data_IF_756369083738
#
_entry.id   IF_756369083738
#
_cell.length_a   1.000
_cell.length_b   1.000
_cell.length_c   1.000
_cell.angle_alpha   90.00
_cell.angle_beta   90.00
_cell.angle_gamma   90.00
#
_symmetry.space_group_name_H-M   'P 1'
#
loop_
_entity.id
_entity.type
_entity.pdbx_description
1 polymer ?
#
# COMPACT_ATOMS: atom_id res chain seq x y z
N UNK A 1 4.63 -16.82 17.78
CA UNK A 1 4.73 -15.24 18.19
C UNK A 1 2.85 -14.80 17.49
N UNK A 2 2.30 -14.09 18.48
CA UNK A 2 0.76 -14.08 18.12
C UNK A 2 1.70 -12.73 16.80
N UNK A 3 0.57 -12.99 15.81
CA UNK A 3 1.03 -11.84 14.71
C UNK A 3 0.73 -10.44 15.15
N UNK A 4 -0.36 -10.42 16.17
CA UNK A 4 -0.63 -8.96 16.51
C UNK A 4 0.54 -8.37 17.29
N UNK A 5 1.40 -8.82 17.64
CA UNK A 5 2.34 -8.46 18.92
C UNK A 5 3.53 -7.26 17.86
N UNK A 6 3.22 -7.48 16.86
CA UNK A 6 4.05 -6.47 15.89
C UNK A 6 3.05 -5.55 15.47
N UNK A 7 2.07 -5.36 15.25
CA UNK A 7 0.96 -4.36 14.98
C UNK A 7 1.16 -2.84 15.51
N UNK A 8 1.05 -1.99 15.04
CA UNK A 8 1.29 -0.43 15.69
C UNK A 8 2.31 -0.37 16.64
N UNK A 9 2.97 -0.63 16.21
CA UNK A 9 4.41 -0.71 17.14
C UNK A 9 5.29 0.42 16.14
N UNK A 10 5.87 1.36 17.41
CA UNK A 10 6.82 2.74 16.84
C UNK A 10 8.29 2.06 16.60
N UNK A 11 8.20 2.51 15.16
CA UNK A 11 9.50 2.19 14.88
C UNK A 11 10.24 3.74 14.73
N UNK A 12 11.30 3.91 15.61
CA UNK A 12 12.26 4.96 15.76
C UNK A 12 12.89 5.50 14.34
N UNK A 13 13.22 6.91 14.51
CA UNK A 13 14.03 7.45 13.58
C UNK A 13 15.36 6.69 12.83
N UNK A 14 15.84 7.13 11.88
CA UNK A 14 17.30 6.28 11.72
C UNK A 14 18.22 6.36 12.45
N UNK A 15 17.99 7.91 13.48
CA UNK A 15 19.11 8.44 13.97
C UNK A 15 20.35 9.28 13.44
N UNK A 16 19.47 9.17 12.06
CA UNK A 16 20.91 10.18 11.36
C UNK A 16 20.51 12.09 11.59
N UNK A 17 21.65 12.66 11.41
CA UNK A 17 21.44 13.70 12.44
C UNK A 17 21.25 15.22 10.98
N UNK A 18 20.56 15.95 11.09
CA UNK A 18 20.34 17.06 9.31
C UNK A 18 21.35 18.36 9.92
N UNK A 19 22.37 18.63 9.02
CA UNK A 19 23.62 19.51 9.36
C UNK A 19 22.99 20.77 9.10
N UNK A 20 23.15 21.99 8.88
CA UNK A 20 23.01 23.18 8.45
C UNK A 20 24.26 23.94 8.35
N UNK A 21 25.00 23.84 7.40
CA UNK A 21 26.12 24.33 7.21
C UNK A 21 26.15 26.01 6.29
N UNK A 22 26.72 26.68 7.71
CA UNK A 22 26.70 28.28 7.20
C UNK A 22 28.23 29.36 6.67
N UNK A 23 28.06 29.33 6.00
CA UNK A 23 29.36 30.18 5.76
C UNK A 23 29.38 31.69 4.84
N UNK A 24 30.27 32.58 5.73
CA UNK A 24 30.39 33.76 5.73
C UNK A 24 31.72 34.22 4.54
N UNK A 25 30.96 34.85 3.19
CA UNK A 25 32.66 35.60 2.71
C UNK A 25 32.96 36.38 3.29
N UNK A 26 34.22 36.82 2.18
CA UNK A 26 34.96 37.83 2.77
C UNK A 26 34.06 39.36 2.20
N UNK A 27 33.26 39.10 1.50
CA UNK A 27 32.23 40.87 0.92
C UNK A 27 31.10 41.01 2.61
N UNK A 28 31.01 39.83 3.21
CA UNK A 28 29.67 39.62 4.05
C UNK A 28 28.77 38.79 3.61
N UNK A 29 28.49 38.13 2.76
CA UNK A 29 27.38 37.73 2.02
C UNK A 29 27.13 36.42 2.96
N UNK A 30 26.19 35.73 3.13
CA UNK A 30 25.85 34.48 4.01
C UNK A 30 25.56 33.38 2.71
N UNK A 31 25.78 32.31 2.59
CA UNK A 31 25.38 30.88 2.06
C UNK A 31 25.16 30.04 3.11
N UNK A 32 24.07 28.99 2.97
CA UNK A 32 23.86 28.10 3.92
C UNK A 32 23.36 26.67 2.80
N UNK A 33 23.98 25.92 3.47
CA UNK A 33 23.56 24.19 2.99
C UNK A 33 23.20 23.22 3.66
N UNK A 34 22.21 22.55 3.48
CA UNK A 34 21.57 21.40 3.85
C UNK A 34 22.67 19.81 3.96
N UNK A 35 22.91 19.31 4.81
CA UNK A 35 23.38 17.90 5.00
C UNK A 35 22.58 16.85 5.65
N UNK A 36 23.26 15.62 5.34
CA UNK A 36 22.89 14.43 6.69
C UNK A 36 24.19 14.01 7.01
N UNK A 37 23.92 13.33 7.95
CA UNK A 37 24.80 12.74 8.51
C UNK A 37 24.58 11.28 9.39
N UNK A 38 24.83 10.22 8.81
CA UNK A 38 24.13 9.12 9.31
C UNK A 38 25.24 8.36 10.33
N UNK A 39 25.29 8.28 11.79
CA UNK A 39 26.39 7.57 12.70
C UNK A 39 25.89 6.08 13.60
N UNK A 40 24.28 5.53 12.62
CA UNK A 40 24.06 4.81 13.38
C UNK A 40 24.55 3.60 12.30
N UNK A 41 24.45 2.55 12.65
CA UNK A 41 25.26 1.14 11.97
C UNK A 41 23.69 1.22 11.17
N UNK A 42 22.32 1.20 11.71
CA UNK A 42 21.26 0.47 10.98
C UNK A 42 21.08 1.17 9.23
N UNK A 43 19.95 0.70 8.60
CA UNK A 43 19.74 1.08 7.43
C UNK A 43 19.34 2.69 7.66
N UNK A 44 19.43 3.46 6.35
CA UNK A 44 19.26 4.81 6.32
C UNK A 44 19.00 5.10 4.41
N UNK A 45 18.21 5.94 4.46
CA UNK A 45 17.52 6.12 3.36
C UNK A 45 17.56 8.33 3.36
N UNK A 46 17.41 8.71 2.70
CA UNK A 46 16.77 10.30 2.78
C UNK A 46 16.81 10.73 1.77
N UNK A 47 15.40 11.53 1.93
CA UNK A 47 15.39 12.78 0.44
C UNK A 47 15.11 14.26 0.58
N UNK A 48 15.39 14.52 -0.45
CA UNK A 48 14.99 15.77 -0.63
C UNK A 48 14.00 16.70 -0.54
N UNK A 49 13.12 17.49 0.03
CA UNK A 49 12.19 18.27 -0.03
C UNK A 49 12.35 19.79 -0.03
N UNK A 50 12.03 20.75 -1.10
CA UNK A 50 11.83 22.15 -0.75
C UNK A 50 11.03 22.15 -0.58
N UNK A 51 11.42 23.40 0.95
CA UNK A 51 10.97 24.45 1.64
C UNK A 51 10.38 25.95 1.72
N UNK A 52 9.59 26.58 1.85
CA UNK A 52 9.00 27.97 1.56
C UNK A 52 9.51 28.33 2.90
N UNK A 53 9.60 29.39 2.85
CA UNK A 53 10.62 30.05 4.41
C UNK A 53 9.82 31.60 4.45
N UNK A 54 9.42 31.36 5.62
CA UNK A 54 9.76 31.07 6.69
C UNK A 54 9.28 29.95 7.66
N UNK A 55 8.03 29.90 7.06
CA UNK A 55 7.56 28.87 7.41
C UNK A 55 7.34 26.70 7.43
N UNK A 56 8.44 26.84 6.56
CA UNK A 56 9.04 25.36 5.81
C UNK A 56 7.75 24.63 5.54
N UNK A 57 7.32 25.30 4.82
CA UNK A 57 5.86 24.64 3.85
C UNK A 57 6.68 23.91 2.98
N UNK A 58 6.55 22.64 2.88
CA UNK A 58 7.17 21.79 1.75
C UNK A 58 6.32 22.37 0.51
N UNK A 59 6.79 22.28 -0.57
CA UNK A 59 6.68 22.51 -1.91
C UNK A 59 6.63 21.20 -2.93
N UNK A 60 7.90 21.02 -3.08
CA UNK A 60 8.14 19.78 -3.80
C UNK A 60 9.15 18.85 -3.40
N UNK A 61 9.51 17.50 -3.61
CA UNK A 61 10.42 16.58 -4.01
C UNK A 61 11.65 17.34 -4.69
N UNK A 62 13.13 16.85 -4.35
CA UNK A 62 13.94 17.39 -5.53
C UNK A 62 14.85 16.18 -5.38
N UNK A 63 15.64 15.73 -6.89
CA UNK A 63 16.04 15.22 -7.01
C UNK A 63 17.89 15.31 -6.38
N UNK A 64 18.15 14.38 -5.68
CA UNK A 64 19.62 14.03 -4.84
C UNK A 64 20.46 14.33 -6.00
N UNK A 65 20.97 14.57 -6.94
CA UNK A 65 22.19 14.72 -8.04
C UNK A 65 23.06 13.67 -7.47
N UNK A 66 23.65 12.96 -8.33
CA UNK A 66 25.01 12.13 -8.21
C UNK A 66 26.25 12.85 -7.74
N UNK A 67 27.23 12.28 -8.04
CA UNK A 67 28.49 13.36 -7.16
C UNK A 67 28.75 14.50 -8.72
N UNK A 68 29.06 15.47 -8.16
CA UNK A 68 28.88 16.65 -9.30
C UNK A 68 28.08 17.20 -9.71
N UNK A 69 26.57 16.54 -9.29
CA UNK A 69 24.98 17.15 -10.67
C UNK A 69 24.62 17.95 -8.97
N UNK A 70 24.19 19.09 -10.04
CA UNK A 70 23.26 20.36 -9.10
C UNK A 70 21.77 18.91 -9.11
N UNK A 71 21.56 19.73 -7.90
CA UNK A 71 19.94 19.55 -7.35
C UNK A 71 18.93 19.72 -8.77
N UNK A 72 18.41 19.61 -8.77
CA UNK A 72 17.12 20.23 -9.77
C UNK A 72 16.52 21.43 -9.15
N UNK A 73 16.54 22.51 -9.59
CA UNK A 73 16.06 23.99 -9.37
C UNK A 73 14.89 23.90 -8.80
N UNK A 74 14.90 24.87 -7.51
CA UNK A 74 13.67 24.94 -6.67
C UNK A 74 12.65 25.53 -7.43
N UNK A 75 11.44 25.48 -6.85
CA UNK A 75 10.25 25.79 -7.47
C UNK A 75 10.22 27.23 -7.23
N UNK A 76 9.22 28.19 -6.86
CA UNK A 76 9.21 29.98 -6.98
C UNK A 76 10.12 30.58 -5.91
N UNK A 77 10.95 31.79 -6.03
CA UNK A 77 11.80 32.18 -5.00
C UNK A 77 11.20 32.19 -3.63
N UNK A 78 12.24 32.00 -2.92
CA UNK A 78 11.85 31.31 -1.40
C UNK A 78 12.02 30.34 -1.08
N UNK A 79 11.97 29.39 -1.99
CA UNK A 79 12.68 27.97 -1.52
C UNK A 79 13.65 27.05 -0.95
N UNK A 80 14.17 26.94 -0.10
CA UNK A 80 15.10 26.21 0.36
C UNK A 80 14.98 24.82 0.40
N UNK A 81 16.41 23.88 -0.21
CA UNK A 81 16.25 22.38 0.15
C UNK A 81 16.58 22.20 1.58
N UNK A 82 15.35 21.26 1.94
CA UNK A 82 15.80 20.31 2.96
C UNK A 82 16.06 18.85 3.05
N UNK A 83 16.74 17.91 4.19
CA UNK A 83 16.80 16.50 3.86
C UNK A 83 16.34 15.71 4.90
N UNK A 84 15.63 15.10 4.63
CA UNK A 84 14.94 14.04 5.87
C UNK A 84 15.39 12.69 5.53
N UNK A 85 15.10 12.07 6.76
CA UNK A 85 16.13 10.79 6.86
C UNK A 85 14.69 9.87 7.38
N UNK A 86 15.02 8.07 6.91
CA UNK A 86 14.05 7.62 7.36
C UNK A 86 13.51 6.91 8.13
N UNK A 87 13.03 6.20 8.72
CA UNK A 87 12.47 5.61 9.92
C UNK A 87 13.85 4.49 9.84
N UNK A 88 14.07 3.90 11.57
CA UNK A 88 14.88 3.15 11.03
C UNK A 88 15.49 1.28 10.72
N UNK A 89 14.52 1.67 9.79
CA UNK A 89 14.32 -0.02 8.97
C UNK A 89 14.24 0.68 7.33
N UNK A 90 15.04 1.67 7.30
CA UNK A 90 14.61 2.48 5.89
C UNK A 90 13.48 2.76 5.66
N UNK A 91 12.41 2.73 6.22
CA UNK A 91 11.49 3.03 5.42
C UNK A 91 10.36 4.13 5.78
N UNK A 92 9.58 4.86 4.93
CA UNK A 92 9.10 5.72 4.83
C UNK A 92 7.31 5.49 5.89
N UNK A 93 7.48 6.67 6.61
CA UNK A 93 5.75 6.35 6.84
C UNK A 93 5.20 8.04 6.56
N UNK A 94 3.78 7.74 6.25
CA UNK A 94 3.22 8.44 5.38
C UNK A 94 1.84 8.76 6.14
N UNK A 95 1.08 9.63 5.71
CA UNK A 95 -0.21 10.18 5.81
C UNK A 95 -0.98 10.82 4.38
N UNK A 96 -1.97 9.97 4.19
CA UNK A 96 -2.96 10.58 2.95
C UNK A 96 -3.42 12.04 3.28
N UNK A 97 -3.62 13.23 2.68
CA UNK A 97 -4.17 14.16 2.84
C UNK A 97 -5.82 14.24 2.23
N UNK A 98 -5.99 13.01 2.20
CA UNK A 98 -7.30 13.07 1.45
C UNK A 98 -8.46 11.95 2.68
N UNK A 99 -7.92 11.12 2.90
CA UNK A 99 -8.78 10.03 3.96
C UNK A 99 -7.64 9.95 5.54
N UNK A 100 -6.67 10.78 5.47
CA UNK A 100 -6.34 10.84 6.80
C UNK A 100 -5.37 9.13 7.07
N UNK A 101 -5.03 8.07 6.49
CA UNK A 101 -4.81 6.81 6.99
C UNK A 101 -3.29 7.42 6.37
N UNK A 102 -2.86 6.77 7.83
CA UNK A 102 -1.34 6.40 7.63
C UNK A 102 -1.41 5.33 7.34
N UNK A 103 0.33 5.17 6.42
CA UNK A 103 1.07 3.85 5.87
C UNK A 103 2.16 3.92 5.68
N UNK A 104 2.87 3.00 5.61
CA UNK A 104 4.71 2.28 5.54
C UNK A 104 5.06 2.19 4.30
N UNK A 105 5.99 2.60 3.27
CA UNK A 105 6.86 1.49 2.56
C UNK A 105 8.12 1.75 2.28
N UNK A 106 8.97 1.34 1.45
CA UNK A 106 10.09 1.17 1.38
C UNK A 106 10.42 2.52 0.38
N UNK A 107 9.67 2.95 0.59
CA UNK A 107 10.16 4.37 -0.84
C UNK A 107 9.16 5.79 -0.69
N UNK A 108 10.09 6.96 -0.82
CA UNK A 108 9.72 7.85 -1.13
C UNK A 108 10.33 8.77 -2.34
N UNK A 109 9.66 8.72 -3.30
CA UNK A 109 10.15 9.01 -4.72
C UNK A 109 9.96 10.50 -5.37
N UNK A 110 10.99 11.32 -5.48
CA UNK A 110 10.41 12.25 -6.14
C UNK A 110 10.45 12.03 -8.18
N UNK A 111 10.75 11.11 -8.37
CA UNK A 111 10.43 10.67 -9.72
C UNK A 111 9.38 10.22 -10.33
N UNK A 112 8.27 10.22 -9.56
CA UNK A 112 6.87 9.19 -9.94
C UNK A 112 5.60 9.36 -8.98
N UNK A 113 4.74 9.55 -9.00
CA UNK A 113 3.34 9.74 -8.09
C UNK A 113 3.26 8.94 -7.32
N UNK A 114 3.18 9.22 -5.45
CA UNK A 114 3.09 8.07 -4.41
C UNK A 114 1.58 7.54 -4.74
N UNK A 115 1.21 6.48 -3.89
CA UNK A 115 -0.38 6.26 -4.15
C UNK A 115 -0.76 6.02 -2.95
N UNK A 116 -1.82 6.58 -2.48
CA UNK A 116 -2.35 5.91 -1.14
C UNK A 116 -2.92 4.39 -0.93
N UNK A 117 -2.39 4.05 -0.18
CA UNK A 117 -3.47 2.56 -0.04
C UNK A 117 -4.32 2.18 0.26
N UNK A 118 -4.99 3.45 0.63
CA UNK A 118 -7.17 3.09 1.01
C UNK A 118 -7.76 3.67 0.18
N UNK A 119 -7.54 4.64 -0.21
CA UNK A 119 -8.25 5.88 -1.28
C UNK A 119 -7.67 5.14 -2.56
N UNK A 120 -6.54 5.12 -2.90
CA UNK A 120 -5.75 5.35 -4.46
C UNK A 120 -5.71 7.10 -4.66
N UNK A 121 -5.80 7.92 -3.92
CA UNK A 121 -5.35 8.92 -4.22
C UNK A 121 -4.05 9.32 -4.57
N UNK A 122 -3.64 9.74 -5.54
CA UNK A 122 -1.98 9.48 -6.60
C UNK A 122 -1.65 11.19 -6.61
N UNK A 123 -0.36 11.44 -5.68
CA UNK A 123 -0.12 12.61 -5.69
C UNK A 123 1.55 12.55 -5.90
N UNK A 124 2.42 13.31 -5.54
CA UNK A 124 3.83 13.99 -5.34
C UNK A 124 4.15 13.61 -3.64
N UNK A 125 5.31 12.37 -3.63
CA UNK A 125 5.33 12.22 -2.43
C UNK A 125 5.56 12.89 -1.16
N UNK A 126 5.88 14.41 -1.44
CA UNK A 126 5.36 15.62 -0.09
C UNK A 126 4.65 15.38 0.37
N UNK A 127 3.31 15.19 -0.47
CA UNK A 127 2.27 15.40 -0.21
C UNK A 127 1.62 14.42 0.92
N UNK A 128 2.16 13.90 1.06
CA UNK A 128 2.02 12.60 2.30
C UNK A 128 2.82 12.66 3.70
N UNK A 129 3.47 13.78 3.32
CA UNK A 129 4.81 13.44 4.54
C UNK A 129 3.51 13.79 6.00
N UNK A 130 3.82 13.67 7.00
CA UNK A 130 2.65 13.11 8.34
C UNK A 130 3.11 14.52 8.83
N UNK A 131 2.10 15.22 9.89
CA UNK A 131 1.98 16.18 10.45
C UNK A 131 3.40 16.35 11.35
N UNK A 132 4.03 15.20 12.03
CA UNK A 132 5.17 15.62 12.54
C UNK A 132 6.58 15.49 11.77
N UNK A 133 6.68 15.52 10.66
CA UNK A 133 7.65 15.40 9.48
C UNK A 133 7.72 16.90 9.48
N UNK A 134 6.14 17.13 9.07
CA UNK A 134 5.97 18.72 8.34
C UNK A 134 6.35 19.91 9.79
N UNK A 135 6.33 18.87 10.92
CA UNK A 135 7.18 20.36 11.78
C UNK A 135 8.33 20.37 12.59
N UNK A 136 9.30 18.83 11.53
CA UNK A 136 10.46 19.13 11.42
C UNK A 136 10.57 19.98 10.69
N UNK A 137 10.10 20.13 9.50
CA UNK A 137 10.29 20.72 8.37
C UNK A 137 10.27 22.62 8.87
N UNK A 138 9.25 23.02 9.34
CA UNK A 138 8.91 23.73 9.84
C UNK A 138 10.04 24.69 11.20
N UNK A 139 10.64 23.39 11.92
CA UNK A 139 11.95 23.32 12.75
C UNK A 139 13.19 24.06 11.87
N UNK A 140 13.31 23.19 10.86
CA UNK A 140 14.73 23.51 9.88
C UNK A 140 14.95 24.79 9.50
N UNK A 141 13.71 24.99 9.01
CA UNK A 141 13.23 26.75 8.45
C UNK A 141 13.59 27.71 9.94
N UNK A 142 12.97 27.91 10.76
CA UNK A 142 13.25 28.24 11.61
C UNK A 142 14.58 28.28 12.12
N UNK A 143 15.35 27.09 12.91
CA UNK A 143 16.66 27.40 12.76
C UNK A 143 17.28 28.16 11.67
N UNK A 144 17.35 27.79 10.17
CA UNK A 144 18.16 28.20 9.07
C UNK A 144 17.98 29.85 9.23
N UNK A 145 17.09 30.19 9.73
CA UNK A 145 16.39 31.85 9.47
C UNK A 145 17.38 32.40 11.03
N UNK A 146 17.52 31.87 12.16
CA UNK A 146 17.98 32.41 13.15
C UNK A 146 19.25 32.24 12.67
N UNK A 147 20.01 31.11 12.27
CA UNK A 147 22.03 31.15 11.72
C UNK A 147 22.11 31.94 10.41
N UNK A 148 21.12 32.63 10.25
CA UNK A 148 21.64 33.19 8.44
C UNK A 148 21.32 34.83 9.37
N UNK A 149 20.48 34.86 10.22
CA UNK A 149 20.13 36.38 10.85
C UNK A 149 21.48 36.30 12.19
N UNK A 150 22.08 35.77 12.74
CA UNK A 150 23.18 35.55 13.69
C UNK A 150 24.54 36.71 13.50
N UNK A 151 25.16 37.20 13.83
CA UNK A 151 26.14 38.29 13.70
C UNK A 151 27.44 37.23 13.16
N UNK A 152 27.77 36.79 12.42
CA UNK A 152 28.82 35.97 12.06
C UNK A 152 30.13 37.02 11.52
N UNK A 153 31.40 37.04 11.75
CA UNK A 153 32.85 37.26 10.94
C UNK A 153 32.82 37.24 10.02
N UNK A 154 33.39 37.96 9.02
CA UNK A 154 33.96 37.52 7.27
C UNK A 154 35.01 36.51 7.65
N UNK A 155 34.82 35.36 6.50
CA UNK A 155 35.40 34.53 6.81
C UNK A 155 35.18 33.40 7.46
N UNK A 156 33.48 33.31 8.09
CA UNK A 156 33.19 32.77 8.89
C UNK A 156 33.27 30.88 8.35
N UNK A 157 33.43 29.95 8.91
CA UNK A 157 32.71 28.61 8.11
C UNK A 157 31.81 28.08 9.62
N UNK A 158 30.85 27.52 9.55
CA UNK A 158 30.16 26.63 10.94
C UNK A 158 29.06 26.13 10.59
N UNK A 159 28.88 25.16 11.17
CA UNK A 159 28.08 23.82 11.04
C UNK A 159 27.31 23.79 12.38
N UNK A 160 26.05 23.47 12.21
CA UNK A 160 24.85 23.54 13.30
C UNK A 160 24.01 22.05 12.89
N UNK A 161 24.32 21.17 14.12
CA UNK A 161 23.89 20.09 14.11
C UNK A 161 22.26 19.59 14.53
N UNK A 162 21.61 19.09 14.10
CA UNK A 162 20.29 18.79 14.41
C UNK A 162 20.83 17.31 15.45
N UNK A 163 20.87 16.95 16.57
CA UNK A 163 20.89 15.58 17.23
C UNK A 163 19.77 14.53 17.11
N UNK A 164 19.25 14.37 16.21
CA UNK A 164 18.58 13.40 16.28
C UNK A 164 19.05 11.73 16.91
N UNK A 165 20.25 11.25 16.98
CA UNK A 165 20.56 10.40 17.36
C UNK A 165 20.44 10.18 18.79
N UNK A 166 20.58 11.65 19.41
CA UNK A 166 20.59 12.12 20.93
C UNK A 166 19.12 11.59 21.11
N UNK A 167 18.12 12.27 20.87
CA UNK A 167 17.08 12.76 20.88
C UNK A 167 16.26 10.87 20.29
N UNK A 168 16.96 10.35 19.66
CA UNK A 168 16.42 8.56 19.26
C UNK A 168 16.35 7.94 21.01
N UNK A 169 17.76 8.01 21.40
CA UNK A 169 18.42 7.82 22.56
C UNK A 169 17.83 7.99 24.28
N UNK A 170 16.75 8.99 23.87
CA UNK A 170 16.31 9.86 25.46
C UNK A 170 15.74 8.78 25.70
N UNK A 171 15.20 8.44 27.61
CA UNK A 171 14.74 7.63 27.78
C UNK A 171 13.54 7.72 27.11
N UNK A 172 12.48 6.56 27.89
CA UNK A 172 11.37 6.34 27.10
C UNK A 172 10.24 7.67 28.34
N UNK A 173 10.67 8.14 29.30
CA UNK A 173 9.92 9.28 30.39
C UNK A 173 10.41 10.44 30.15
N UNK A 174 11.56 10.64 29.33
CA UNK A 174 11.87 11.90 29.45
C UNK A 174 10.46 12.38 27.69
N UNK A 175 10.22 13.52 27.33
CA UNK A 175 9.21 14.02 26.66
C UNK A 175 10.32 14.40 25.47
N UNK A 176 10.05 13.68 24.07
CA UNK A 176 10.90 14.35 23.21
C UNK A 176 10.21 15.84 22.44
N UNK A 177 11.15 16.18 21.62
CA UNK A 177 10.65 17.33 20.75
C UNK A 177 9.69 17.20 20.36
N UNK A 178 8.87 18.17 20.09
CA UNK A 178 7.59 18.36 18.99
C UNK A 178 8.06 17.79 17.89
N UNK A 179 8.74 18.70 16.92
CA UNK A 179 9.65 17.55 16.15
C UNK A 179 10.28 16.25 15.87
N UNK A 180 9.98 15.80 16.83
CA UNK A 180 10.79 14.17 16.52
C UNK A 180 9.47 13.75 15.53
N UNK A 181 9.95 12.53 14.89
CA UNK A 181 8.95 11.77 13.97
C UNK A 181 9.35 10.61 14.12
N UNK A 182 8.81 9.52 14.44
CA UNK A 182 8.70 8.22 14.72
C UNK A 182 7.64 7.55 13.31
N UNK A 183 8.13 6.33 12.79
CA UNK A 183 7.01 5.78 12.31
C UNK A 183 6.45 4.46 12.78
N UNK A 184 4.98 4.49 12.42
CA UNK A 184 4.53 2.93 12.80
C UNK A 184 4.31 2.02 11.79
N UNK A 185 4.35 0.31 12.55
CA UNK A 185 4.27 -0.55 11.76
C UNK A 185 2.58 -0.65 11.67
N UNK A 186 2.49 -1.49 10.34
CA UNK A 186 0.87 -1.78 10.30
C UNK A 186 0.58 -3.07 10.65
N UNK A 187 -0.39 -3.87 9.92
CA UNK A 187 -1.14 -5.04 10.11
C UNK A 187 -0.50 -5.66 9.24
N UNK A 188 -0.87 -5.50 7.23
CA UNK A 188 -0.25 -6.53 6.25
C UNK A 188 1.26 -5.62 5.92
N UNK A 189 2.11 -6.42 6.17
CA UNK A 189 3.32 -6.18 5.36
C UNK A 189 3.34 -6.94 4.19
N UNK A 190 3.69 -6.77 3.24
CA UNK A 190 4.20 -6.97 1.84
C UNK A 190 5.29 -6.36 0.77
N UNK A 191 5.49 -7.74 -0.31
CA UNK A 191 6.06 -6.57 -0.93
C UNK A 191 5.35 -7.10 -2.34
N UNK A 192 5.32 -5.71 -3.54
CA UNK A 192 4.28 -5.85 -4.46
C UNK A 192 4.88 -7.24 -5.17
N UNK A 193 4.01 -7.59 -5.63
CA UNK A 193 4.81 -8.99 -6.78
C UNK A 193 5.23 -8.04 -8.35
N UNK A 194 4.36 -7.09 -8.42
CA UNK A 194 4.84 -6.12 -9.75
C UNK A 194 6.10 -5.08 -9.99
N UNK A 195 6.30 -4.73 -8.32
CA UNK A 195 7.29 -3.71 -8.55
C UNK A 195 8.49 -3.80 -7.51
N UNK A 196 8.55 -4.96 -6.54
CA UNK A 196 9.29 -5.35 -5.86
C UNK A 196 8.81 -4.54 -4.20
N UNK A 197 7.87 -3.24 -4.39
CA UNK A 197 8.19 -2.17 -3.38
C UNK A 197 7.40 -2.48 -1.91
N UNK A 198 8.41 -2.59 -1.05
CA UNK A 198 7.49 -3.18 -0.12
C UNK A 198 6.67 -2.19 1.11
N UNK A 199 5.44 -2.67 1.23
CA UNK A 199 4.14 -1.89 1.56
C UNK A 199 3.81 -2.65 3.17
N UNK A 200 3.71 -1.69 4.09
CA UNK A 200 3.12 -1.77 5.59
C UNK A 200 1.68 -0.76 5.47
N UNK A 201 0.75 -1.60 5.40
CA UNK A 201 -0.65 -0.96 5.11
C UNK A 201 -1.86 -1.55 6.56
N UNK A 202 -2.99 -0.57 6.78
CA UNK A 202 -3.76 -1.22 7.66
C UNK A 202 -4.65 -2.20 6.91
N UNK A 203 -5.35 -2.97 7.67
CA UNK A 203 -6.20 -4.15 7.11
C UNK A 203 -5.53 -5.37 5.97
N UNK A 204 -6.46 -5.36 5.14
CA UNK A 204 -5.48 -7.23 3.76
C UNK A 204 -5.38 -5.83 2.92
N UNK A 205 -6.34 -5.24 2.22
CA UNK A 205 -6.07 -4.97 0.70
C UNK A 205 -5.98 -4.02 0.70
N UNK A 206 -4.91 -3.17 0.24
CA UNK A 206 -4.56 -2.09 -0.67
C UNK A 206 -3.69 -1.90 -1.76
N UNK A 207 -3.53 -0.08 -2.10
CA UNK A 207 -2.63 -0.28 -3.31
C UNK A 207 -1.23 0.13 -3.01
N UNK A 208 -0.73 -0.90 -3.88
CA UNK A 208 1.07 -0.23 -3.81
C UNK A 208 1.19 0.99 -3.97
N UNK A 209 2.14 1.69 -2.44
CA UNK A 209 2.37 3.08 -2.44
C UNK A 209 3.27 3.57 -3.71
N UNK A 210 4.11 2.84 -4.43
CA UNK A 210 5.00 2.78 -5.65
C UNK A 210 3.77 2.93 -6.49
N UNK A 211 3.73 1.82 -7.46
CA UNK A 211 3.02 1.53 -8.61
C UNK A 211 1.51 1.93 -8.55
N UNK A 212 0.69 1.49 -7.41
CA UNK A 212 -0.27 1.85 -7.53
C UNK A 212 -1.15 0.62 -8.04
N UNK A 213 -0.63 -0.64 -8.14
CA UNK A 213 -1.31 -1.81 -7.99
C UNK A 213 -2.39 -2.40 -6.99
N UNK A 214 -3.21 -3.07 -6.89
CA UNK A 214 -3.76 -3.92 -5.89
C UNK A 214 -3.33 -5.13 -5.42
N UNK A 215 -3.09 -5.03 -4.68
CA UNK A 215 -2.52 -6.56 -3.55
C UNK A 215 -3.71 -7.12 -3.37
N UNK A 216 -4.93 -7.16 -4.25
CA UNK A 216 -5.89 -8.50 -3.44
C UNK A 216 -5.74 -9.81 -4.39
N UNK A 217 -5.07 -9.91 -5.56
CA UNK A 217 -4.98 -10.90 -6.45
C UNK A 217 -3.40 -11.74 -5.62
N UNK A 218 -2.57 -10.96 -5.43
CA UNK A 218 -1.23 -11.44 -4.86
C UNK A 218 -1.87 -12.35 -3.17
N UNK A 219 -3.07 -11.53 -2.12
CA UNK A 219 -3.69 -11.88 -0.97
C UNK A 219 -4.19 -13.22 -1.11
N UNK A 220 -4.94 -12.74 -2.50
CA UNK A 220 -6.04 -14.41 -2.80
C UNK A 220 -5.59 -15.43 -2.91
N UNK A 221 -4.09 -15.16 -3.96
CA UNK A 221 -3.45 -16.29 -4.69
C UNK A 221 -2.76 -16.92 -3.32
N UNK A 222 -2.24 -16.67 -2.50
CA UNK A 222 -1.12 -16.80 -1.44
C UNK A 222 -2.34 -17.68 -0.55
N UNK A 223 -3.95 -16.99 0.05
CA UNK A 223 -4.57 -17.60 0.73
C UNK A 223 -5.07 -19.00 0.04
N UNK A 224 -5.38 -19.16 -1.67
CA UNK A 224 -5.81 -19.99 -2.22
C UNK A 224 -4.93 -20.95 -2.18
N UNK A 225 -3.43 -20.94 -1.98
CA UNK A 225 -2.11 -21.60 -1.76
C UNK A 225 -2.27 -22.64 -0.59
N UNK A 226 -2.61 -21.71 0.59
CA UNK A 226 -2.64 -22.26 1.68
C UNK A 226 -3.72 -23.10 1.73
N UNK A 227 -5.15 -23.21 1.26
CA UNK A 227 -6.13 -24.01 1.56
C UNK A 227 -5.57 -24.91 0.85
N UNK A 228 -5.07 -24.99 -0.53
CA UNK A 228 -4.52 -25.89 -1.18
C UNK A 228 -3.52 -27.09 -0.81
N UNK A 229 -2.79 -26.56 -0.09
CA UNK A 229 -1.88 -27.28 0.61
C UNK A 229 -2.06 -28.33 1.90
N UNK A 230 -3.13 -27.57 2.83
CA UNK A 230 -3.98 -27.90 3.38
C UNK A 230 -4.86 -29.11 3.41
N UNK A 231 -5.52 -28.95 1.96
CA UNK A 231 -5.96 -29.92 1.29
C UNK A 231 -5.16 -31.46 1.10
N UNK A 232 -4.67 -31.00 0.72
CA UNK A 232 -3.54 -31.77 0.10
C UNK A 232 -2.80 -32.92 0.94
N UNK A 233 -2.19 -32.28 2.21
CA UNK A 233 -1.72 -32.62 3.75
C UNK A 233 -3.05 -33.36 4.27
N UNK A 234 -4.14 -33.63 3.74
CA UNK A 234 -5.47 -33.87 4.76
C UNK A 234 -6.37 -33.14 6.12
N UNK A 235 -5.43 -32.01 5.82
CA UNK A 235 -5.43 -31.34 7.39
C UNK A 235 -6.65 -30.33 7.62
N UNK A 236 -7.46 -30.43 5.71
CA UNK A 236 -8.54 -29.48 5.87
C UNK A 236 -9.49 -30.23 5.05
N UNK A 237 -10.66 -30.66 5.27
CA UNK A 237 -11.96 -31.33 4.27
C UNK A 237 -12.16 -31.03 3.11
N UNK A 238 -12.52 -31.62 2.12
CA UNK A 238 -12.63 -30.50 1.10
C UNK A 238 -13.95 -29.51 0.92
N UNK A 239 -14.97 -30.16 1.64
CA UNK A 239 -16.31 -29.05 2.13
C UNK A 239 -15.73 -27.51 2.53
N UNK A 240 -14.94 -27.91 3.99
CA UNK A 240 -14.46 -27.20 4.26
C UNK A 240 -13.20 -26.22 3.07
N UNK A 241 -12.70 -26.34 2.66
CA UNK A 241 -12.35 -25.96 1.74
C UNK A 241 -12.93 -25.25 0.48
N UNK A 242 -14.20 -25.92 -0.08
CA UNK A 242 -14.56 -25.03 -1.00
C UNK A 242 -15.46 -23.14 -0.39
N UNK A 243 -16.17 -24.12 1.39
CA UNK A 243 -16.53 -22.39 1.80
C UNK A 243 -15.35 -21.55 1.68
N UNK A 244 -14.10 -22.03 2.45
CA UNK A 244 -12.75 -21.16 2.66
C UNK A 244 -12.27 -20.12 1.15
N UNK A 245 -12.33 -21.28 0.53
CA UNK A 245 -11.59 -20.62 -1.49
C UNK A 245 -12.84 -19.56 -1.63
N UNK A 246 -14.28 -19.56 -1.75
CA UNK A 246 -15.35 -18.97 -2.62
C UNK A 246 -15.17 -18.08 -1.07
N UNK A 247 -15.27 -18.32 0.22
CA UNK A 247 -15.31 -16.40 1.09
C UNK A 247 -13.64 -15.82 0.93
N UNK A 248 -12.93 -16.18 0.62
CA UNK A 248 -11.28 -15.83 0.20
C UNK A 248 -11.66 -14.81 -0.83
N UNK A 249 -12.43 -15.55 -2.51
CA UNK A 249 -12.42 -15.09 -3.79
C UNK A 249 -13.26 -13.65 -3.52
N UNK A 250 -14.69 -13.79 -2.59
CA UNK A 250 -15.42 -12.90 -2.54
C UNK A 250 -15.03 -11.82 -1.58
N UNK A 251 -14.29 -11.77 -0.53
CA UNK A 251 -13.42 -10.48 0.05
C UNK A 251 -12.71 -9.73 -0.93
N UNK A 252 -11.94 -10.32 -1.85
CA UNK A 252 -11.44 -9.97 -2.88
C UNK A 252 -11.78 -9.31 -3.73
N UNK A 253 -13.01 -9.36 -4.24
CA UNK A 253 -13.98 -9.22 -5.14
C UNK A 253 -14.21 -7.50 -5.08
N UNK A 254 -14.96 -7.66 -3.39
CA UNK A 254 -15.64 -7.03 -3.04
C UNK A 254 -15.10 -6.19 -2.73
N UNK A 255 -13.76 -6.12 -2.39
CA UNK A 255 -12.73 -4.67 -1.98
C UNK A 255 -12.59 -4.32 -3.20
N UNK A 256 -12.24 -5.28 -4.17
CA UNK A 256 -12.29 -4.42 -5.68
C UNK A 256 -13.47 -3.45 -5.90
N UNK A 257 -14.73 -3.89 -5.93
CA UNK A 257 -15.70 -3.15 -6.23
C UNK A 257 -15.93 -1.78 -4.98
N UNK A 258 -15.89 -2.14 -3.86
CA UNK A 258 -15.38 -0.72 -2.90
C UNK A 258 -14.69 0.48 -3.35
N UNK A 259 -13.87 0.06 -4.15
CA UNK A 259 -12.76 1.21 -5.03
C UNK A 259 -13.40 1.58 -5.94
N UNK A 260 -14.06 0.78 -7.15
CA UNK A 260 -15.35 1.24 -7.96
C UNK A 260 -15.65 2.38 -7.34
N UNK A 261 -16.93 1.89 -6.74
CA UNK A 261 -18.00 2.91 -5.94
C UNK A 261 -17.18 3.89 -5.09
N UNK A 262 -16.11 4.01 -4.58
CA UNK A 262 -15.38 4.53 -3.71
C UNK A 262 -14.59 6.21 -5.40
N UNK A 263 -14.14 5.60 -6.12
CA UNK A 263 -12.86 6.51 -7.07
C UNK A 263 -13.94 6.85 -7.79
N UNK A 264 -15.35 6.17 -8.48
CA UNK A 264 -15.68 6.48 -9.71
C UNK A 264 -16.88 7.13 -9.50
N UNK A 265 -16.85 8.63 -9.68
CA UNK A 265 -17.91 9.51 -9.91
C UNK A 265 -19.48 9.00 -10.40
N UNK A 266 -20.61 8.77 -9.72
CA UNK A 266 -21.86 8.50 -9.79
C UNK A 266 -22.20 8.59 -8.84
N UNK A 267 -23.82 8.99 -9.07
CA UNK A 267 -25.51 9.19 -8.30
C UNK A 267 -25.66 8.46 -7.51
N UNK A 268 -25.98 8.75 -6.36
CA UNK A 268 -26.07 8.05 -4.81
C UNK A 268 -26.96 6.11 -5.15
N UNK A 269 -27.93 6.37 -6.32
CA UNK A 269 -28.78 5.56 -6.19
C UNK A 269 -27.68 4.18 -6.78
N UNK A 270 -27.00 4.34 -7.67
CA UNK A 270 -25.79 3.69 -8.46
C UNK A 270 -24.66 2.92 -7.52
N UNK A 271 -24.40 3.85 -6.54
CA UNK A 271 -23.89 3.79 -5.24
C UNK A 271 -24.45 2.66 -4.02
N UNK A 272 -25.74 3.03 -3.95
CA UNK A 272 -26.00 2.00 -3.30
C UNK A 272 -26.53 0.60 -3.29
N UNK A 273 -26.55 0.56 -5.14
CA UNK A 273 -27.01 -0.62 -6.25
C UNK A 273 -25.56 -1.76 -6.09
N UNK A 274 -24.19 -1.08 -6.50
CA UNK A 274 -23.29 -1.31 -5.97
C UNK A 274 -22.49 -1.72 -4.61
N UNK A 275 -23.05 -1.28 -3.64
CA UNK A 275 -22.41 -1.22 -2.25
C UNK A 275 -22.93 -2.65 -1.81
N UNK A 276 -23.73 -3.45 -2.53
CA UNK A 276 -24.92 -4.04 -2.26
C UNK A 276 -24.40 -5.72 -2.99
N UNK A 277 -23.70 -5.31 -3.37
CA UNK A 277 -22.91 -6.58 -4.95
C UNK A 277 -22.47 -7.80 -3.54
N UNK A 278 -22.68 -9.02 -3.93
CA UNK A 278 -22.47 -9.98 -3.98
C UNK A 278 -21.72 -10.73 -4.75
N UNK A 279 -20.41 -11.89 -4.40
CA UNK A 279 -19.65 -12.80 -5.60
C UNK A 279 -19.64 -13.87 -5.14
N UNK A 280 -20.33 -14.41 -4.37
CA UNK A 280 -20.53 -15.69 -3.76
C UNK A 280 -21.86 -16.49 -4.76
N UNK A 281 -22.40 -15.39 -5.88
CA UNK A 281 -23.04 -16.18 -6.75
C UNK A 281 -22.49 -15.71 -8.42
N UNK A 282 -22.46 -15.90 -9.31
CA UNK A 282 -21.89 -15.82 -10.24
C UNK A 282 -23.00 -15.40 -11.04
N UNK A 283 -24.45 -15.49 -11.46
CA UNK A 283 -25.78 -15.57 -11.97
C UNK A 283 -26.00 -14.27 -11.16
N UNK A 284 -25.66 -13.79 -10.08
CA UNK A 284 -26.30 -12.60 -9.72
C UNK A 284 -26.18 -11.67 -10.62
N UNK A 285 -27.10 -10.56 -10.08
CA UNK A 285 -26.86 -8.90 -11.35
C UNK A 285 -25.65 -7.95 -10.74
N UNK A 286 -24.58 -8.29 -10.02
CA UNK A 286 -23.51 -8.56 -9.76
C UNK A 286 -22.64 -8.29 -10.77
N UNK A 287 -22.73 -9.62 -11.54
CA UNK A 287 -21.53 -9.90 -12.36
C UNK A 287 -21.88 -8.64 -14.07
N UNK A 288 -23.28 -9.08 -14.55
CA UNK A 288 -23.61 -8.03 -15.18
C UNK A 288 -23.68 -6.63 -14.79
N UNK A 289 -23.79 -5.92 -13.87
CA UNK A 289 -23.66 -4.43 -13.50
C UNK A 289 -21.69 -4.55 -13.00
N UNK A 290 -21.22 -5.02 -13.23
CA UNK A 290 -19.77 -4.92 -13.02
C UNK A 290 -19.73 -4.64 -14.84
N UNK A 291 -19.81 -5.42 -15.40
CA UNK A 291 -19.98 -5.27 -17.00
C UNK A 291 -20.44 -4.00 -17.67
N UNK A 292 -22.01 -3.60 -17.45
CA UNK A 292 -22.98 -2.83 -17.58
C UNK A 292 -22.11 -1.57 -17.09
N UNK A 293 -21.87 -1.32 -16.01
CA UNK A 293 -21.59 -0.19 -15.49
C UNK A 293 -19.60 0.30 -15.73
N UNK A 294 -18.94 -0.39 -15.63
CA UNK A 294 -17.48 -0.21 -15.90
C UNK A 294 -16.85 -1.58 -17.38
N UNK A 295 -17.57 -2.02 -17.89
CA UNK A 295 -16.98 -2.88 -18.95
C UNK A 295 -16.02 -4.16 -18.14
N UNK A 296 -16.22 -4.49 -17.09
CA UNK A 296 -15.25 -5.57 -16.34
C UNK A 296 -16.47 -6.58 -16.11
N UNK A 297 -15.09 -7.80 -16.99
CA UNK A 297 -15.81 -8.95 -17.75
C UNK A 297 -15.21 -10.32 -16.72
N UNK A 298 -15.88 -10.68 -15.28
CA UNK A 298 -15.09 -11.65 -14.58
C UNK A 298 -15.17 -13.13 -14.89
N UNK A 299 -16.30 -13.37 -16.37
CA UNK A 299 -16.43 -14.68 -16.56
C UNK A 299 -15.32 -14.95 -17.91
N UNK A 300 -14.61 -13.83 -18.74
CA UNK A 300 -14.14 -13.78 -19.84
C UNK A 300 -13.30 -14.81 -20.08
N UNK A 301 -12.98 -15.45 -20.75
CA UNK A 301 -12.74 -16.85 -21.65
C UNK A 301 -12.93 -18.55 -20.28
N UNK A 302 -14.17 -18.12 -19.54
CA UNK A 302 -14.54 -19.74 -18.55
C UNK A 302 -15.80 -19.96 -19.59
N UNK A 303 -15.46 -21.06 -19.96
CA UNK A 303 -16.31 -22.12 -20.62
C UNK A 303 -18.13 -22.29 -20.07
N UNK A 304 -18.68 -22.57 -20.12
CA UNK A 304 -19.95 -22.51 -19.63
C UNK A 304 -19.88 -24.02 -18.75
N UNK A 305 -19.31 -24.97 -19.54
CA UNK A 305 -19.22 -26.12 -18.57
C UNK A 305 -18.59 -25.57 -17.33
N UNK A 306 -17.38 -24.85 -16.94
CA UNK A 306 -17.10 -24.30 -15.73
C UNK A 306 -17.57 -23.18 -15.25
N UNK A 307 -18.39 -22.61 -15.68
CA UNK A 307 -19.47 -21.59 -15.24
C UNK A 307 -20.57 -22.31 -14.57
N UNK A 308 -20.96 -23.58 -14.99
CA UNK A 308 -22.47 -23.92 -14.66
C UNK A 308 -21.72 -24.66 -13.18
N UNK A 309 -20.47 -25.15 -13.54
CA UNK A 309 -19.41 -25.87 -12.04
C UNK A 309 -19.36 -24.76 -11.18
N UNK A 310 -19.09 -23.56 -11.25
CA UNK A 310 -18.67 -22.41 -10.20
C UNK A 310 -19.92 -22.50 -9.59
N UNK A 311 -21.48 -22.33 -10.69
CA UNK A 311 -22.82 -21.84 -9.71
C UNK A 311 -22.73 -23.05 -9.21
N UNK A 312 -22.91 -24.54 -9.25
CA UNK A 312 -22.83 -25.52 -8.20
C UNK A 312 -21.98 -25.59 -7.21
N UNK A 313 -20.81 -25.21 -7.22
CA UNK A 313 -19.94 -24.86 -5.82
C UNK A 313 -20.37 -24.01 -4.84
N UNK A 314 -20.79 -22.61 -5.63
CA UNK A 314 -21.05 -21.74 -4.81
C UNK A 314 -22.62 -22.43 -4.36
N UNK A 315 -23.60 -23.11 -4.69
CA UNK A 315 -24.54 -22.90 -4.06
C UNK A 315 -24.16 -24.68 -3.02
N UNK A 316 -23.07 -24.92 -3.13
CA UNK A 316 -22.51 -26.36 -1.97
C UNK A 316 -21.98 -25.26 -0.86
N UNK A 317 -21.99 -24.52 -1.09
CA UNK A 317 -21.10 -23.15 0.33
C UNK A 317 -22.12 -23.32 1.13
N UNK A 318 -23.10 -22.70 0.24
CA UNK A 318 -24.49 -22.52 1.34
C UNK A 318 -25.01 -24.00 1.90
N UNK A 319 -25.17 -24.81 1.65
CA UNK A 319 -25.18 -26.08 2.09
C UNK A 319 -24.68 -26.50 3.47
N UNK A 320 -23.05 -26.37 3.13
CA UNK A 320 -22.31 -26.56 3.95
C UNK A 320 -22.11 -25.68 4.99
N UNK A 321 -22.46 -23.96 4.73
CA UNK A 321 -22.01 -23.07 6.05
C UNK A 321 -23.53 -22.73 6.47
N UNK A 322 -24.38 -23.13 5.74
CA UNK A 322 -25.81 -22.75 6.93
C UNK A 322 -26.76 -24.01 6.96
N UNK A 323 -26.53 -25.08 6.32
CA UNK A 323 -27.49 -26.56 6.46
C UNK A 323 -26.47 -27.15 7.40
N UNK A 324 -25.18 -27.18 7.53
CA UNK A 324 -24.48 -28.57 8.40
C UNK A 324 -24.12 -29.38 7.18
N UNK A 325 -24.02 -29.01 5.92
CA UNK A 325 -23.95 -30.27 4.74
C UNK A 325 -25.42 -30.98 4.39
N UNK A 326 -26.16 -30.81 5.03
CA UNK A 326 -27.82 -30.98 4.47
C UNK A 326 -28.41 -30.41 3.31
N UNK A 327 -28.30 -31.55 2.49
CA UNK A 327 -29.24 -30.69 1.13
C UNK A 327 -30.59 -30.37 1.28
N UNK A 328 -31.11 -28.33 0.86
CA UNK A 328 -32.42 -28.05 1.47
C UNK A 328 -32.80 -27.48 -0.18
N UNK A 329 -34.43 -27.39 -0.73
CA UNK A 329 -34.82 -27.08 -1.58
C UNK A 329 -34.40 -26.14 -2.56
N UNK A 330 -33.47 -25.01 -1.54
CA UNK A 330 -33.17 -24.05 -2.13
C UNK A 330 -31.68 -24.84 -2.92
N UNK A 331 -31.23 -25.41 -2.65
CA UNK A 331 -30.27 -26.01 -3.18
C UNK A 331 -30.30 -26.82 -4.44
N UNK A 332 -31.60 -27.67 -4.56
CA UNK A 332 -32.12 -28.16 -5.61
C UNK A 332 -32.50 -27.52 -6.96
N UNK A 333 -33.49 -26.49 -6.56
CA UNK A 333 -33.63 -25.26 -7.23
C UNK A 333 -32.46 -24.95 -8.18
N UNK A 334 -31.38 -24.59 -7.42
CA UNK A 334 -30.61 -23.01 -7.84
C UNK A 334 -29.19 -23.79 -8.27
N UNK A 335 -28.60 -25.21 -8.18
CA UNK A 335 -27.48 -25.97 -7.60
C UNK A 335 -27.37 -26.79 -9.86
N UNK A 336 -28.61 -27.02 -10.34
CA UNK A 336 -28.46 -27.67 -11.22
C UNK A 336 -28.14 -28.97 -10.88
N UNK A 337 -27.85 -29.35 -9.56
CA UNK A 337 -27.76 -31.04 -9.22
C UNK A 337 -28.64 -31.55 -9.37
N UNK A 338 -28.19 -32.50 -10.87
CA UNK A 338 -29.81 -33.58 -11.13
C UNK A 338 -29.59 -34.89 -10.10
N UNK A 339 -28.80 -35.41 -9.16
CA UNK A 339 -28.23 -36.02 -8.81
C UNK A 339 -28.75 -35.61 -6.88
N UNK A 340 -29.19 -34.86 -6.50
CA UNK A 340 -29.75 -33.64 -5.54
C UNK A 340 -30.82 -34.05 -5.16
N UNK A 341 -30.79 -34.45 -3.83
CA UNK A 341 -32.22 -35.57 -3.03
C UNK A 341 -32.31 -34.58 -1.66
N UNK A 342 -33.34 -33.86 -1.39
CA UNK A 342 -33.57 -33.39 -0.12
C UNK A 342 -33.35 -33.75 1.60
N UNK A 343 -31.83 -33.64 2.18
CA UNK A 343 -32.70 -34.24 3.14
C UNK A 343 -31.33 -35.16 3.33
N UNK A 344 -30.57 -35.31 2.01
CA UNK A 344 -29.40 -35.86 2.11
C UNK A 344 -28.13 -35.25 2.31
N UNK A 345 -27.30 -36.09 2.71
CA UNK A 345 -25.88 -35.18 3.39
C UNK A 345 -24.76 -35.37 2.21
N UNK A 346 -24.75 -33.94 1.77
CA UNK A 346 -23.83 -33.75 0.47
C UNK A 346 -22.29 -33.45 1.22
N UNK A 347 -21.51 -34.43 0.21
CA UNK A 347 -19.69 -34.52 0.24
C UNK A 347 -19.92 -33.79 -0.51
N UNK A 348 -18.01 -33.68 -0.85
CA UNK A 348 -17.66 -33.11 -1.64
C UNK A 348 -15.96 -33.72 -2.08
N UNK A 349 -15.45 -33.66 -3.43
CA UNK A 349 -14.51 -34.29 -3.16
C UNK A 349 -12.90 -33.16 -3.47
N UNK A 350 -11.71 -33.48 -3.26
CA UNK A 350 -10.51 -32.65 -2.84
C UNK A 350 -10.28 -32.86 -4.82
N UNK A 351 -10.80 -33.29 -5.53
CA UNK A 351 -10.58 -32.60 -7.54
C UNK A 351 -11.53 -31.72 -7.78
N UNK A 352 -12.69 -31.40 -7.01
CA UNK A 352 -13.62 -30.43 -7.30
C UNK A 352 -13.10 -29.36 -6.60
N UNK A 353 -12.91 -29.68 -5.30
CA UNK A 353 -12.06 -28.56 -4.46
C UNK A 353 -10.99 -27.74 -5.61
N UNK A 354 -9.89 -28.18 -5.18
CA UNK A 354 -8.60 -27.98 -6.31
C UNK A 354 -8.74 -27.09 -7.76
N UNK A 355 -10.20 -28.04 -8.48
CA UNK A 355 -10.67 -27.16 -9.61
C UNK A 355 -11.21 -26.05 -9.25
N UNK A 356 -11.92 -26.01 -8.60
CA UNK A 356 -12.64 -24.64 -7.92
C UNK A 356 -11.76 -22.99 -7.56
N UNK A 357 -10.57 -23.86 -7.10
CA UNK A 357 -9.68 -23.23 -6.60
C UNK A 357 -9.30 -22.54 -8.24
N UNK A 358 -8.95 -23.20 -8.88
CA UNK A 358 -7.92 -23.18 -10.10
C UNK A 358 -8.95 -21.97 -10.84
N UNK A 359 -10.29 -22.04 -10.50
CA UNK A 359 -11.44 -21.22 -11.71
C UNK A 359 -11.57 -19.86 -10.79
N UNK A 360 -11.50 -20.08 -9.59
CA UNK A 360 -11.86 -18.48 -8.56
C UNK A 360 -10.70 -17.64 -8.57
N UNK A 361 -9.28 -18.50 -8.71
CA UNK A 361 -8.03 -17.23 -9.55
C UNK A 361 -8.37 -16.72 -10.72
N UNK A 362 -8.71 -17.76 -11.56
CA UNK A 362 -8.94 -16.97 -12.80
C UNK A 362 -10.10 -16.03 -13.05
N UNK A 363 -10.90 -15.92 -12.50
CA UNK A 363 -12.01 -15.06 -12.72
C UNK A 363 -11.47 -13.79 -11.74
N UNK A 364 -10.78 -13.62 -10.64
CA UNK A 364 -10.30 -12.74 -9.78
C UNK A 364 -9.24 -12.29 -10.66
N UNK A 365 -8.66 -12.83 -11.51
CA UNK A 365 -7.29 -12.09 -12.56
C UNK A 365 -7.88 -11.53 -13.20
N UNK A 366 -9.25 -11.56 -14.02
CA UNK A 366 -10.01 -11.49 -14.90
C UNK A 366 -10.49 -9.82 -14.19
N UNK A 367 -11.01 -9.51 -13.27
CA UNK A 367 -11.76 -8.49 -12.58
C UNK A 367 -10.44 -7.47 -12.22
N UNK A 368 -9.26 -7.95 -12.14
CA UNK A 368 -7.69 -7.22 -11.57
C UNK A 368 -7.52 -6.93 -12.89
N UNK A 369 -7.21 -7.74 -13.50
CA UNK A 369 -6.96 -6.80 -15.10
C UNK A 369 -7.40 -5.46 -15.35
N UNK A 370 -9.28 -6.46 -15.79
CA UNK A 370 -10.32 -4.94 -16.26
C UNK A 370 -9.83 -3.46 -15.27
N UNK A 371 -10.14 -4.35 -13.99
CA UNK A 371 -9.80 -2.93 -12.85
C UNK A 371 -8.52 -1.81 -13.13
N UNK A 372 -7.46 -2.58 -13.27
CA UNK A 372 -6.46 -1.67 -13.71
C UNK A 372 -6.14 -1.09 -15.17
N UNK A 373 -7.25 -2.11 -15.87
CA UNK A 373 -7.06 -0.71 -17.54
C UNK A 373 -7.95 0.66 -16.85
N UNK A 374 -9.08 0.26 -15.82
CA UNK A 374 -9.78 1.69 -15.57
C UNK A 374 -8.98 2.29 -14.59
N UNK A 375 -8.06 1.87 -13.51
CA UNK A 375 -6.91 2.45 -12.70
C UNK A 375 -5.59 2.13 -13.03
N UNK A 376 -4.87 3.01 -14.29
CA UNK A 376 -3.78 2.45 -14.64
C UNK A 376 -2.48 2.56 -13.51
N UNK A 377 -1.56 1.56 -13.44
CA UNK A 377 -0.73 1.52 -12.43
C UNK A 377 0.59 2.86 -13.05
N UNK A 378 1.23 3.20 -12.06
CA UNK A 378 2.73 3.95 -12.46
C UNK A 378 3.47 2.77 -13.01
N UNK A 379 3.96 3.31 -14.62
CA UNK A 379 4.59 2.28 -15.19
C UNK A 379 6.01 2.09 -14.92
N UNK A 380 6.81 3.18 -14.48
CA UNK A 380 8.24 3.07 -14.14
C UNK A 380 8.77 2.45 -12.51
N UNK A 381 8.02 2.33 -11.97
CA UNK A 381 8.38 1.11 -10.39
C UNK A 381 8.40 -0.37 -10.88
N UNK A 382 7.52 -0.57 -12.52
CA UNK A 382 7.56 -1.79 -12.83
C UNK A 382 8.58 -2.22 -13.59
N UNK A 383 8.66 -1.04 -14.24
CA UNK A 383 9.97 -1.40 -15.67
C UNK A 383 11.19 -1.49 -14.73
N UNK A 384 11.27 -0.74 -14.07
CA UNK A 384 12.83 -0.47 -13.18
C UNK A 384 13.26 -1.96 -12.42
N UNK A 385 11.93 -2.51 -11.70
CA UNK A 385 11.47 -4.10 -10.80
C UNK A 385 12.43 -4.94 -11.72
N UNK A 386 11.57 -5.12 -12.74
CA UNK A 386 11.98 -6.01 -13.80
C UNK A 386 13.41 -5.66 -14.60
N UNK A 387 13.91 -5.27 -14.69
CA UNK A 387 15.41 -4.66 -15.31
C UNK A 387 16.28 -5.22 -14.20
N UNK A 388 15.89 -4.75 -12.90
CA UNK A 388 16.89 -5.13 -11.81
C UNK A 388 17.09 -6.73 -11.52
N UNK A 389 15.92 -7.14 -11.72
CA UNK A 389 15.15 -9.03 -11.34
C UNK A 389 16.02 -9.65 -12.74
N UNK A 390 16.46 -9.07 -14.08
CA UNK A 390 16.93 -9.37 -15.27
C UNK A 390 18.76 -9.39 -15.10
N UNK A 391 19.04 -8.32 -14.28
CA UNK A 391 20.34 -8.25 -14.11
C UNK A 391 20.79 -9.18 -13.09
N UNK A 392 19.72 -9.31 -12.27
CA UNK A 392 20.45 -9.98 -11.17
C UNK A 392 20.27 -11.39 -11.64
N UNK A 393 19.70 -11.88 -12.75
CA UNK A 393 19.92 -13.55 -13.13
C UNK A 393 20.54 -13.97 -14.25
N UNK A 394 21.59 -12.43 -14.65
CA UNK A 394 22.77 -12.78 -15.29
C UNK A 394 23.90 -12.57 -14.46
#
# INVERSE_FOLDING_TARGET
>A
MAYYDQDFKEVAHCGANTTINIACDNEGRKGAAFGIVGRSPGPMTAVGVYILLPHGIPVSDFKLGGIGQPFDPPPPEGCVPAIIGSDSLGCWGHQCPQCSGYFRNGNHAAIYPQTCPYCGLRTAAFQFLTPAQRMFLAHLAERLEEELAAPDKRGTQRQVEIDMESIVKQAADEPKPDFYYASQTQQTRYKCDHCGEFNDIRGLYGYCAACGWRNNIQMLTGRLEEIRQSLNKGQAQPEASVGQSISAFDAACRDFAKQLVRRTPMKAARKEALSRLVFHDIESETFKRLKDFFDLNPLKGIADKDARFIRLMMERRHVFEHNAGVIDSRYVERSGDENAVEGNLLRETRENAHRLIGLLARIASNVDSDFHEIFTPTEWPIKSFKEKQERASQ
#
